data_IF_630272087651
#
_entry.id   IF_630272087651
#
_cell.length_a   1.000
_cell.length_b   1.000
_cell.length_c   1.000
_cell.angle_alpha   90.00
_cell.angle_beta   90.00
_cell.angle_gamma   90.00
#
_symmetry.space_group_name_H-M   'P 1'
#
loop_
_entity.id
_entity.type
_entity.pdbx_description
1 polymer ?
#
# COMPACT_ATOMS: atom_id res chain seq x y z
N UNK A 1 0.05 10.94 -12.29
CA UNK A 1 1.22 10.85 -11.92
C UNK A 1 1.61 9.94 -12.51
N UNK A 2 3.29 8.95 -12.37
CA UNK A 2 3.76 7.39 -12.83
C UNK A 2 3.28 7.26 -11.41
N UNK A 3 3.37 5.70 -11.51
CA UNK A 3 3.10 4.92 -10.60
C UNK A 3 4.25 3.49 -10.64
N UNK A 4 5.00 3.29 -9.17
CA UNK A 4 5.94 2.38 -8.66
C UNK A 4 5.49 1.68 -7.65
N UNK A 5 5.21 0.71 -8.05
CA UNK A 5 5.24 -0.37 -7.04
C UNK A 5 6.55 -0.82 -6.48
N UNK A 6 6.97 -0.45 -5.42
CA UNK A 6 8.45 -0.90 -4.85
C UNK A 6 8.25 -2.44 -4.40
N UNK A 7 9.17 -3.09 -4.45
CA UNK A 7 9.50 -4.66 -4.46
C UNK A 7 8.72 -4.98 -3.24
N UNK A 8 9.15 -4.58 -2.00
CA UNK A 8 8.40 -4.82 -0.88
C UNK A 8 7.15 -4.97 -1.37
N UNK A 9 6.06 -4.01 -1.69
CA UNK A 9 4.60 -3.95 -2.26
C UNK A 9 4.82 -4.99 -2.69
N UNK A 10 5.20 -5.33 -3.39
CA UNK A 10 5.07 -6.24 -5.01
C UNK A 10 5.16 -7.72 -4.10
N UNK A 11 6.11 -7.99 -3.41
CA UNK A 11 6.03 -9.62 -2.90
C UNK A 11 4.69 -9.50 -1.70
N UNK A 12 4.75 -8.13 -1.24
CA UNK A 12 3.38 -8.49 0.26
C UNK A 12 1.80 -8.59 -0.43
N UNK A 13 2.22 -8.11 -1.97
CA UNK A 13 0.47 -8.31 -2.72
C UNK A 13 0.74 -10.05 -3.21
N UNK A 14 1.95 -10.13 -3.66
CA UNK A 14 1.50 -11.89 -3.50
C UNK A 14 1.51 -12.66 -2.30
N UNK A 15 2.00 -12.18 -1.45
CA UNK A 15 1.94 -12.93 -0.04
C UNK A 15 -0.05 -13.06 0.39
N UNK A 16 -0.08 -11.69 0.01
CA UNK A 16 -1.94 -11.85 0.19
C UNK A 16 -2.86 -12.62 -0.32
N UNK A 17 -2.24 -12.73 -1.60
CA UNK A 17 -3.02 -13.58 -2.63
C UNK A 17 -3.11 -15.09 -2.52
N UNK A 18 -1.15 -15.88 -1.54
CA UNK A 18 -0.99 -17.25 -1.39
C UNK A 18 -1.90 -17.71 -0.06
N UNK A 19 -2.03 -16.68 0.68
CA UNK A 19 -2.60 -16.49 2.11
C UNK A 19 -4.06 -16.71 1.73
N UNK A 20 -4.71 -16.12 1.22
CA UNK A 20 -6.28 -16.14 0.72
C UNK A 20 -6.55 -17.31 -0.22
N UNK A 21 -5.82 -17.49 -0.77
CA UNK A 21 -5.97 -19.05 -2.06
C UNK A 21 -5.87 -20.16 -0.62
N UNK A 22 -5.40 -20.04 0.20
CA UNK A 22 -5.95 -21.11 1.41
C UNK A 22 -7.48 -21.54 1.42
N UNK A 23 -8.07 -20.37 1.39
CA UNK A 23 -9.45 -20.74 1.64
C UNK A 23 -10.54 -20.49 0.45
N UNK A 24 -10.15 -19.88 -0.29
CA UNK A 24 -11.00 -19.34 -1.18
C UNK A 24 -9.73 -18.64 -2.74
N UNK A 25 -9.86 -19.53 -4.00
CA UNK A 25 -8.87 -19.28 -5.17
C UNK A 25 -9.67 -17.94 -5.50
N UNK A 26 -10.79 -17.53 -5.37
CA UNK A 26 -11.96 -16.73 -6.04
C UNK A 26 -11.92 -15.26 -5.44
N UNK A 27 -11.44 -15.94 -4.23
CA UNK A 27 -11.22 -14.39 -3.04
C UNK A 27 -10.23 -14.09 -3.26
N UNK A 28 -9.06 -14.91 -3.40
CA UNK A 28 -7.67 -14.60 -3.51
C UNK A 28 -7.36 -13.76 -4.77
N UNK A 29 -8.28 -13.88 -5.99
CA UNK A 29 -8.13 -13.20 -7.19
C UNK A 29 -8.70 -11.83 -6.70
N UNK A 30 -9.94 -12.29 -6.47
CA UNK A 30 -11.14 -11.05 -6.24
C UNK A 30 -10.20 -9.87 -5.65
N UNK A 31 -9.47 -10.52 -4.48
CA UNK A 31 -8.94 -9.25 -3.60
C UNK A 31 -7.61 -8.68 -4.23
N UNK A 32 -6.76 -9.50 -4.53
CA UNK A 32 -5.79 -8.91 -5.21
C UNK A 32 -6.22 -7.83 -6.65
N UNK A 33 -7.51 -8.40 -7.67
CA UNK A 33 -7.57 -7.78 -8.22
C UNK A 33 -8.10 -6.26 -7.74
N UNK A 34 -8.96 -5.87 -6.48
CA UNK A 34 -9.42 -4.96 -5.98
C UNK A 34 -8.09 -3.58 -5.48
N UNK A 35 -7.46 -4.80 -4.91
CA UNK A 35 -6.21 -3.52 -4.41
C UNK A 35 -5.27 -3.29 -5.45
N UNK A 36 -5.46 -3.69 -7.08
CA UNK A 36 -5.00 -2.95 -8.33
C UNK A 36 -5.17 -1.85 -8.79
N UNK A 37 -7.17 -2.21 -8.68
CA UNK A 37 -7.56 -1.15 -8.70
C UNK A 37 -7.25 0.17 -8.21
N UNK A 38 -7.31 -0.15 -6.74
CA UNK A 38 -6.67 0.86 -6.05
C UNK A 38 -5.98 1.58 -6.61
N UNK A 39 -4.84 1.22 -6.21
CA UNK A 39 -3.54 1.35 -7.30
C UNK A 39 -3.82 2.19 -8.13
N UNK A 40 -4.34 1.90 -9.23
CA UNK A 40 -4.37 1.93 -10.99
C UNK A 40 -4.55 3.72 -10.25
N UNK A 41 -6.12 3.74 -9.55
CA UNK A 41 -6.76 5.21 -9.65
C UNK A 41 -6.00 6.01 -8.90
N UNK A 42 -4.79 6.01 -8.42
CA UNK A 42 -3.74 6.74 -7.60
C UNK A 42 -3.43 7.37 -9.13
N UNK A 43 -3.13 7.46 -10.22
CA UNK A 43 -2.49 7.68 -11.16
C UNK A 43 -3.20 9.16 -11.35
N UNK A 44 -4.21 9.17 -11.37
CA UNK A 44 -5.18 10.42 -11.38
C UNK A 44 -5.81 10.67 -10.29
N UNK A 45 -6.08 10.52 -9.00
CA UNK A 45 -6.67 10.68 -8.07
C UNK A 45 -5.32 10.39 -7.04
N UNK A 46 -4.26 10.51 -6.92
CA UNK A 46 -2.84 10.45 -5.90
C UNK A 46 -3.70 11.41 -4.54
N UNK A 47 -4.11 12.51 -4.48
CA UNK A 47 -4.54 13.01 -2.83
C UNK A 47 -5.39 12.18 -2.24
N UNK A 48 -6.40 11.02 -3.06
CA UNK A 48 -7.27 10.58 -2.68
C UNK A 48 -7.44 9.84 -0.84
N UNK A 49 -6.17 9.25 -0.65
CA UNK A 49 -5.78 8.70 0.44
C UNK A 49 -5.86 9.44 1.84
N UNK A 50 -5.98 9.19 2.70
CA UNK A 50 -5.33 9.87 4.08
C UNK A 50 -4.14 9.95 4.30
N UNK A 51 -3.70 11.13 4.56
CA UNK A 51 -2.53 10.93 5.55
C UNK A 51 -2.26 9.64 6.36
N UNK A 52 -0.98 8.83 6.52
CA UNK A 52 -0.64 7.81 7.00
C UNK A 52 -0.62 8.46 8.59
N UNK A 53 -1.00 7.96 9.76
CA UNK A 53 -0.93 8.76 10.96
C UNK A 53 0.24 8.55 11.72
N UNK A 54 0.80 7.24 11.37
CA UNK A 54 1.97 6.88 11.96
C UNK A 54 3.25 8.13 11.75
N UNK A 55 3.36 8.33 10.47
CA UNK A 55 4.14 9.56 9.64
C UNK A 55 3.79 11.02 10.07
N UNK A 56 2.54 11.18 9.45
CA UNK A 56 1.78 12.25 9.68
C UNK A 56 2.82 13.32 8.70
N UNK A 57 2.82 13.38 8.00
CA UNK A 57 3.55 13.74 6.42
C UNK A 57 2.44 13.69 5.62
N UNK A 58 2.14 15.02 4.80
CA UNK A 58 0.80 14.84 3.64
C UNK A 58 1.40 14.20 2.44
N UNK A 59 3.32 13.61 1.88
CA UNK A 59 3.69 13.17 1.37
C UNK A 59 3.29 11.47 1.60
N UNK A 60 3.11 11.11 2.42
CA UNK A 60 2.91 9.89 2.93
C UNK A 60 1.50 9.57 3.29
N UNK A 61 0.99 8.90 2.53
CA UNK A 61 -0.89 8.44 2.48
C UNK A 61 -1.20 7.19 2.14
N UNK A 62 -2.77 6.96 2.60
CA UNK A 62 -2.90 5.03 2.34
C UNK A 62 -4.32 5.23 1.95
N UNK A 63 -4.32 4.55 1.56
CA UNK A 63 -5.83 3.77 1.16
C UNK A 63 -6.20 2.30 1.62
N UNK A 64 -7.17 2.72 2.26
CA UNK A 64 -8.10 1.58 3.04
C UNK A 64 -8.59 0.87 2.03
N UNK A 65 -8.87 -0.55 1.99
CA UNK A 65 -9.23 -1.70 1.26
C UNK A 65 -9.79 -2.46 2.35
N UNK A 66 -11.25 -2.64 2.69
CA UNK A 66 -12.04 -2.73 3.52
C UNK A 66 -12.30 -4.41 2.83
N UNK A 67 -12.33 -5.24 3.36
CA UNK A 67 -12.76 -6.92 2.65
C UNK A 67 -14.22 -6.76 3.59
N UNK A 68 -13.58 -6.93 4.96
CA UNK A 68 -15.20 -7.16 5.43
C UNK A 68 -15.17 -6.05 6.91
N UNK A 69 -15.81 -6.27 8.16
CA UNK A 69 -15.65 -5.11 8.34
C UNK A 69 -14.82 -5.23 9.43
N UNK A 70 -14.13 -6.67 9.76
CA UNK A 70 -13.19 -6.38 10.49
C UNK A 70 -11.77 -6.82 9.94
N UNK A 71 -11.91 -7.41 8.62
CA UNK A 71 -10.67 -7.52 7.94
C UNK A 71 -9.76 -6.41 6.84
N UNK A 72 -8.68 -5.98 6.57
CA UNK A 72 -8.66 -5.14 5.21
C UNK A 72 -6.86 -5.32 5.42
N UNK A 73 -6.73 -3.98 4.25
CA UNK A 73 -5.55 -3.85 4.07
C UNK A 73 -4.98 -2.36 3.66
N UNK A 74 -4.04 -2.09 4.15
CA UNK A 74 -3.63 -0.25 4.11
C UNK A 74 -2.76 -0.51 3.11
N UNK A 75 -2.95 0.37 1.87
CA UNK A 75 -2.05 0.41 1.04
C UNK A 75 -1.56 1.73 1.10
N UNK A 76 0.28 1.74 1.27
CA UNK A 76 0.60 2.66 1.50
C UNK A 76 1.44 3.40 0.16
N UNK A 77 1.34 4.65 0.34
CA UNK A 77 2.12 4.80 -0.46
C UNK A 77 2.98 6.33 -0.73
N UNK A 78 3.54 7.31 -0.91
CA UNK A 78 4.46 8.49 -0.92
C UNK A 78 4.22 8.98 -2.64
N UNK A 79 3.90 10.49 -2.13
CA UNK A 79 3.69 11.09 -3.49
C UNK A 79 5.17 11.76 -3.18
N UNK A 80 5.78 11.41 -4.82
CA UNK A 80 6.91 12.49 -4.92
C UNK A 80 6.58 13.41 -5.78
N UNK A 81 6.60 14.89 -6.21
CA UNK A 81 5.70 15.94 -6.56
C UNK A 81 7.25 16.12 -7.76
N UNK A 82 8.30 15.82 -7.12
CA UNK A 82 10.20 16.09 -7.74
C UNK A 82 10.14 15.12 -8.90
N UNK A 83 9.74 14.21 -9.02
CA UNK A 83 9.97 12.75 -9.78
C UNK A 83 8.48 12.71 -10.37
N UNK A 84 7.43 13.10 -10.24
CA UNK A 84 6.04 13.03 -11.04
C UNK A 84 5.70 11.66 -10.67
N UNK A 85 6.23 11.02 -9.20
CA UNK A 85 6.06 9.62 -9.25
C UNK A 85 5.16 9.29 -7.70
N UNK A 86 4.32 8.50 -7.87
CA UNK A 86 3.60 7.63 -6.98
C UNK A 86 4.29 6.48 -6.47
N UNK A 87 4.99 6.21 -5.03
CA UNK A 87 5.37 5.26 -4.64
C UNK A 87 4.57 4.10 -4.30
N UNK A 88 4.21 2.80 -4.28
CA UNK A 88 3.59 2.35 -3.15
C UNK A 88 4.82 1.12 -2.86
N UNK A 89 4.84 1.68 -1.23
CA UNK A 89 5.99 1.13 -0.69
C UNK A 89 5.37 -0.05 0.15
N UNK A 90 3.83 -0.19 1.17
CA UNK A 90 3.64 -1.36 1.97
C UNK A 90 2.22 -0.90 1.54
N UNK A 91 2.15 -2.70 1.97
CA UNK A 91 0.53 -3.10 1.29
C UNK A 91 0.76 -4.12 2.67
N UNK A 92 -0.40 -3.47 3.85
CA UNK A 92 -0.33 -4.78 4.78
C UNK A 92 -1.73 -4.88 5.54
N UNK A 93 -1.57 -6.00 6.34
CA UNK A 93 -3.23 -6.06 6.81
C UNK A 93 -3.14 -5.31 7.78
N UNK A 94 -4.99 -4.58 7.97
CA UNK A 94 -5.03 -3.51 8.84
C UNK A 94 -4.71 -4.19 10.52
N UNK A 95 -4.49 -4.74 11.14
CA UNK A 95 -4.02 -5.93 12.20
C UNK A 95 -2.23 -5.48 12.28
N UNK A 96 -1.86 -5.43 11.17
CA UNK A 96 -0.39 -5.69 11.44
C UNK A 96 0.70 -4.09 12.07
N UNK A 97 1.14 -4.51 12.74
CA UNK A 97 2.31 -3.02 13.47
C UNK A 97 2.95 -2.62 12.35
N UNK A 98 2.60 -1.82 11.75
CA UNK A 98 3.51 -0.67 10.65
C UNK A 98 4.27 -0.22 11.25
N UNK A 99 4.64 0.76 12.81
CA UNK A 99 5.80 1.14 13.34
C UNK A 99 7.10 0.13 13.00
N UNK A 100 6.76 -1.33 13.89
CA UNK A 100 7.41 -2.76 13.76
C UNK A 100 8.20 -2.48 12.16
N UNK A 101 7.31 -2.72 11.03
CA UNK A 101 7.53 -2.99 9.86
C UNK A 101 8.23 -1.35 9.29
N UNK A 102 8.20 -0.31 9.67
CA UNK A 102 8.77 0.78 9.22
C UNK A 102 10.23 0.73 9.84
N UNK A 103 10.53 0.17 10.76
CA UNK A 103 12.03 0.15 11.51
C UNK A 103 13.02 -0.59 10.63
N UNK A 104 11.74 -2.00 10.25
CA UNK A 104 12.75 -3.33 9.52
C UNK A 104 13.20 -2.79 8.29
N UNK A 105 12.76 -1.81 7.42
CA UNK A 105 12.97 -1.67 6.32
C UNK A 105 13.40 -0.42 5.93
N UNK A 106 13.37 0.42 6.81
CA UNK A 106 14.18 2.10 6.61
C UNK A 106 13.31 2.99 5.71
N UNK A 107 12.10 3.06 5.58
CA UNK A 107 11.16 3.30 4.70
C UNK A 107 11.94 5.37 4.49
N UNK A 108 11.95 5.49 5.53
CA UNK A 108 12.26 7.01 5.97
C UNK A 108 13.49 7.17 5.14
N UNK A 109 14.56 6.86 4.95
CA UNK A 109 16.08 7.13 4.23
C UNK A 109 16.03 6.93 3.36
N UNK A 110 14.74 5.88 2.45
CA UNK A 110 14.82 5.95 1.12
C UNK A 110 14.23 6.95 0.32
N UNK A 111 12.82 7.28 1.36
CA UNK A 111 12.17 8.51 0.44
C UNK A 111 12.80 9.67 1.00
N UNK A 112 13.04 10.21 2.04
CA UNK A 112 13.71 12.07 2.01
C UNK A 112 14.64 12.56 1.40
N UNK A 113 15.34 11.47 0.56
CA UNK A 113 16.30 11.47 -0.37
C UNK A 113 15.65 11.55 -1.73
N UNK A 114 14.44 11.58 -1.67
CA UNK A 114 13.87 11.35 -2.95
C UNK A 114 13.36 12.89 -3.04
#
# INVERSE_FOLDING_TARGET
MKIQVEDLAREQLIDIYYYNSRYSLKNAYETNQNIRLLIHDLEESHYIGRCIPEIADNRFREIIYRKTRESGYRIMYFISEKSNTIFVFNIINSKQDFIRILKLHNYFNNYFNI
#
